data_IF_202423866291
#
_entry.id   IF_202423866291
#
_cell.length_a   1.000
_cell.length_b   1.000
_cell.length_c   1.000
_cell.angle_alpha   90.00
_cell.angle_beta   90.00
_cell.angle_gamma   90.00
#
_symmetry.space_group_name_H-M   'P 1'
#
loop_
_entity.id
_entity.type
_entity.pdbx_description
1 polymer ?
#
# COMPACT_ATOMS: atom_id res chain seq x y z
N UNK A 1 -21.12 12.85 -9.48
CA UNK A 1 -20.46 11.61 -10.27
C UNK A 1 -19.36 10.87 -9.44
N UNK A 2 -19.90 9.87 -9.11
CA UNK A 2 -19.03 8.97 -8.30
C UNK A 2 -18.23 8.65 -9.56
N UNK A 3 -16.52 8.33 -8.93
CA UNK A 3 -15.79 7.68 -10.31
C UNK A 3 -16.20 6.40 -10.44
N UNK A 4 -15.89 5.89 -11.71
CA UNK A 4 -16.52 4.95 -12.60
C UNK A 4 -15.48 3.83 -12.02
N UNK A 5 -15.92 2.86 -11.07
CA UNK A 5 -15.43 1.73 -10.53
C UNK A 5 -15.01 1.25 -11.31
N UNK A 6 -13.52 0.65 -12.03
CA UNK A 6 -13.00 -0.21 -12.71
C UNK A 6 -12.98 -1.17 -11.30
N UNK A 7 -13.60 -2.02 -11.57
CA UNK A 7 -13.34 -3.80 -11.30
C UNK A 7 -12.02 -3.58 -10.36
N UNK A 8 -12.30 -3.93 -8.83
CA UNK A 8 -11.37 -4.34 -7.65
C UNK A 8 -10.87 -5.80 -8.39
N UNK A 9 -9.59 -5.65 -8.29
CA UNK A 9 -8.69 -6.68 -8.32
C UNK A 9 -9.49 -7.60 -7.37
N UNK A 10 -9.40 -8.92 -7.81
CA UNK A 10 -9.79 -10.43 -6.87
C UNK A 10 -8.96 -9.87 -5.56
N UNK A 11 -9.65 -10.59 -4.57
CA UNK A 11 -9.37 -9.76 -3.60
C UNK A 11 -8.01 -10.78 -3.28
N UNK A 12 -8.10 -12.23 -3.56
CA UNK A 12 -6.27 -12.30 -3.37
C UNK A 12 -5.25 -11.88 -3.95
N UNK A 13 -5.55 -10.88 -5.34
CA UNK A 13 -4.33 -10.26 -5.70
C UNK A 13 -3.71 -9.30 -4.68
N UNK A 14 -4.77 -8.87 -4.00
CA UNK A 14 -4.60 -7.05 -3.43
C UNK A 14 -3.72 -7.76 -2.54
N UNK A 15 -4.01 -8.59 -1.75
CA UNK A 15 -3.66 -9.48 -0.59
C UNK A 15 -2.28 -9.99 -0.86
N UNK A 16 -2.00 -10.48 -1.54
CA UNK A 16 -0.50 -10.57 -2.54
C UNK A 16 0.39 -9.52 -3.08
N UNK A 17 -0.36 -8.37 -3.27
CA UNK A 17 0.78 -7.74 -3.85
C UNK A 17 1.23 -6.56 -2.61
N UNK A 18 -0.14 -6.45 -1.73
CA UNK A 18 0.62 -5.42 -0.47
C UNK A 18 1.22 -6.40 0.31
N UNK A 19 1.50 -7.84 0.08
CA UNK A 19 2.04 -8.38 1.13
C UNK A 19 3.05 -8.53 0.78
N UNK A 20 3.61 -8.89 -1.08
CA UNK A 20 4.75 -8.27 -1.44
C UNK A 20 5.58 -6.98 -1.42
N UNK A 21 5.00 -6.26 -1.33
CA UNK A 21 5.50 -4.82 -1.22
C UNK A 21 5.88 -4.69 0.20
N UNK A 22 5.25 -5.06 1.56
CA UNK A 22 5.57 -4.74 2.42
C UNK A 22 7.08 -6.01 2.97
N UNK A 23 6.94 -7.03 2.41
CA UNK A 23 8.42 -7.98 1.95
C UNK A 23 9.21 -6.79 1.79
N UNK A 24 9.24 -6.34 0.39
CA UNK A 24 10.45 -5.09 -0.16
C UNK A 24 10.73 -4.18 0.70
N UNK A 25 9.79 -3.77 1.32
CA UNK A 25 9.97 -2.30 2.34
C UNK A 25 10.82 -3.17 3.74
N UNK A 26 10.40 -4.48 3.96
CA UNK A 26 11.22 -5.00 5.42
C UNK A 26 12.38 -5.72 4.63
N UNK A 27 12.67 -5.72 4.16
CA UNK A 27 13.77 -6.25 2.96
C UNK A 27 14.94 -4.54 2.58
N UNK A 28 14.45 -3.49 2.53
CA UNK A 28 14.77 -1.95 2.51
C UNK A 28 15.24 -1.45 3.54
N UNK A 29 14.76 -2.05 4.76
CA UNK A 29 15.35 -1.82 6.47
C UNK A 29 14.17 -0.91 6.87
N UNK A 30 12.83 -0.61 6.43
CA UNK A 30 11.82 -0.57 6.91
C UNK A 30 11.24 -1.41 7.45
N UNK A 31 10.76 -0.93 8.91
CA UNK A 31 10.16 -1.54 10.09
C UNK A 31 8.32 -2.08 9.72
N UNK A 32 7.87 -2.79 9.16
CA UNK A 32 6.68 -2.71 8.95
C UNK A 32 5.94 -4.30 9.93
N UNK A 33 5.16 -3.65 11.17
CA UNK A 33 4.04 -4.66 11.54
C UNK A 33 2.85 -5.52 10.99
N UNK A 34 2.49 -6.40 11.46
CA UNK A 34 1.96 -7.15 11.00
C UNK A 34 0.88 -6.35 10.97
N UNK A 35 0.23 -5.72 11.83
CA UNK A 35 -1.10 -4.99 11.84
C UNK A 35 -1.14 -3.42 11.13
N UNK A 36 0.58 -3.10 10.36
CA UNK A 36 0.04 -2.55 9.95
C UNK A 36 -0.44 -2.93 8.22
N UNK A 37 -0.11 -3.86 7.70
CA UNK A 37 -0.46 -4.48 6.66
C UNK A 37 -1.73 -4.82 6.92
N UNK A 38 -2.54 -5.01 7.99
CA UNK A 38 -3.64 -5.72 7.77
C UNK A 38 -4.77 -4.01 7.64
N UNK A 39 -4.44 -3.15 8.49
CA UNK A 39 -4.47 -1.65 8.32
C UNK A 39 -4.58 -1.01 6.68
N UNK A 40 -3.14 -1.43 6.23
CA UNK A 40 -2.93 -1.11 4.88
C UNK A 40 -4.01 -1.76 3.99
N UNK A 41 -4.56 -2.92 4.37
CA UNK A 41 -5.56 -3.44 3.44
C UNK A 41 -6.78 -3.41 3.60
N UNK A 42 -7.32 -3.42 4.27
CA UNK A 42 -8.41 -2.22 4.93
C UNK A 42 -8.66 -0.79 4.52
N UNK A 43 -7.56 -0.27 4.64
CA UNK A 43 -7.71 0.61 3.93
C UNK A 43 -7.78 0.94 2.64
N UNK A 44 -7.02 0.31 1.89
CA UNK A 44 -7.04 0.41 0.42
C UNK A 44 -8.80 -0.25 -0.17
N UNK A 45 -9.14 -1.05 0.54
CA UNK A 45 -10.57 -1.56 0.49
C UNK A 45 -11.85 -0.58 0.41
N UNK A 46 -11.60 0.08 1.47
CA UNK A 46 -12.42 1.49 2.10
C UNK A 46 -12.23 2.59 1.04
N UNK A 47 -10.89 3.17 0.81
CA UNK A 47 -10.90 4.00 -0.19
C UNK A 47 -11.02 3.73 -1.43
N UNK A 48 -11.05 2.50 -1.65
CA UNK A 48 -11.23 2.02 -3.23
C UNK A 48 -9.83 2.69 -3.95
N UNK A 49 -9.56 2.36 -5.06
CA UNK A 49 -8.11 2.36 -5.91
C UNK A 49 -9.12 3.00 -7.50
N UNK A 50 -8.71 3.70 -8.21
CA UNK A 50 -9.18 4.25 -9.47
C UNK A 50 -7.43 4.54 -10.33
N UNK A 51 -6.70 4.69 -9.67
CA UNK A 51 -5.32 4.76 -9.99
C UNK A 51 -4.07 4.49 -8.71
N UNK A 52 -2.92 4.11 -9.75
CA UNK A 52 -1.62 3.68 -9.18
C UNK A 52 -1.36 5.05 -7.87
N UNK A 53 -1.82 6.29 -8.16
CA UNK A 53 -1.74 7.14 -7.14
C UNK A 53 -2.15 7.10 -5.74
N UNK A 54 -4.03 6.19 -6.06
CA UNK A 54 -4.46 6.01 -4.85
C UNK A 54 -4.14 5.43 -3.74
N UNK A 55 -3.28 4.28 -4.28
CA UNK A 55 -2.32 2.78 -3.80
C UNK A 55 -1.02 3.69 -3.09
N UNK A 56 -0.66 4.59 -3.82
CA UNK A 56 0.53 5.40 -3.37
C UNK A 56 0.47 6.00 -2.03
N UNK A 57 -0.41 6.90 -1.56
CA UNK A 57 -1.02 7.68 -0.77
C UNK A 57 -2.00 6.82 0.67
N UNK A 58 -2.60 5.93 -0.17
CA UNK A 58 -2.77 5.36 0.42
C UNK A 58 -1.99 4.39 1.85
N UNK A 59 -1.16 3.44 1.32
CA UNK A 59 -0.01 2.70 1.84
C UNK A 59 1.10 3.52 2.56
N UNK A 60 1.49 4.78 1.73
CA UNK A 60 2.44 5.53 2.48
C UNK A 60 1.91 6.50 4.05
N UNK A 61 0.91 6.32 4.03
CA UNK A 61 -0.30 6.82 5.19
C UNK A 61 0.35 5.74 6.12
N UNK A 62 -0.08 4.46 5.82
CA UNK A 62 -0.75 3.24 6.51
C UNK A 62 0.86 2.51 7.05
N UNK A 63 1.67 2.69 6.32
CA UNK A 63 2.26 1.65 6.09
C UNK A 63 3.81 2.53 6.89
N UNK A 64 3.75 4.04 6.29
CA UNK A 64 5.24 4.72 6.64
C UNK A 64 4.80 5.97 7.97
N UNK A 65 5.03 6.22 8.84
CA UNK A 65 4.61 7.44 9.86
C UNK A 65 6.19 7.62 9.83
N UNK A 66 7.06 7.70 9.52
CA UNK A 66 8.32 7.75 10.24
C UNK A 66 9.19 8.93 8.62
N UNK A 67 9.32 10.46 8.76
CA UNK A 67 9.86 10.92 7.72
C UNK A 67 11.00 10.03 7.07
N UNK A 68 11.92 9.39 7.51
CA UNK A 68 13.27 8.68 7.71
C UNK A 68 13.11 7.72 6.38
N UNK A 69 11.93 7.22 6.73
CA UNK A 69 11.25 6.07 5.53
C UNK A 69 10.77 6.34 4.45
N UNK A 70 10.62 7.66 3.77
CA UNK A 70 10.01 8.29 2.83
C UNK A 70 10.25 8.20 1.31
N UNK A 71 11.41 8.28 1.53
CA UNK A 71 12.64 8.16 0.60
C UNK A 71 12.73 6.66 0.20
N UNK A 72 12.96 5.95 1.31
CA UNK A 72 12.96 3.82 0.82
C UNK A 72 11.77 3.51 0.15
N UNK A 73 10.10 4.21 0.75
CA UNK A 73 9.14 3.81 0.36
C UNK A 73 8.77 4.02 -1.19
N UNK A 74 9.55 5.40 -1.29
CA UNK A 74 8.84 5.57 -2.74
C UNK A 74 9.97 5.23 -3.92
N UNK A 75 11.30 4.84 -3.33
CA UNK A 75 12.00 4.04 -3.93
C UNK A 75 11.63 2.58 -4.42
N UNK A 76 10.60 1.56 -3.59
CA UNK A 76 10.15 0.68 -3.20
C UNK A 76 9.23 0.31 -4.31
N UNK A 77 8.02 1.62 -4.11
CA UNK A 77 7.16 1.47 -4.97
C UNK A 77 7.00 1.86 -6.39
N UNK A 78 8.35 2.26 -6.65
CA UNK A 78 9.17 2.68 -8.59
C UNK A 78 9.33 1.16 -9.08
N UNK A 79 9.97 0.62 -8.17
CA UNK A 79 10.73 -0.75 -8.60
C UNK A 79 9.20 -1.89 -9.67
#
# INVERSE_FOLDING_TARGET
MPPSSLAAPPEGRLAENVAHFVHALRRAGVKVGSSQLHTALEAVRVAGFTERGDFYWVLRSTLVTRPEHFDTFHQVFRL
#
